data_IF_819728760646
#
_entry.id   IF_819728760646
#
_cell.length_a   1.000
_cell.length_b   1.000
_cell.length_c   1.000
_cell.angle_alpha   90.00
_cell.angle_beta   90.00
_cell.angle_gamma   90.00
#
_symmetry.space_group_name_H-M   'P 1'
#
loop_
_entity.id
_entity.type
_entity.pdbx_description
1 polymer ?
#
# COMPACT_ATOMS: atom_id res chain seq x y z
N UNK A 1 34.72 21.54 -76.46
CA UNK A 1 34.96 22.37 -75.05
C UNK A 1 35.00 21.36 -74.21
N UNK A 2 36.47 21.16 -73.47
CA UNK A 2 36.38 20.46 -72.39
C UNK A 2 35.17 20.67 -71.33
N UNK A 3 34.08 19.72 -71.22
CA UNK A 3 33.53 19.80 -69.85
C UNK A 3 34.32 19.78 -68.41
N UNK A 4 34.14 20.72 -67.49
CA UNK A 4 34.68 20.86 -66.42
C UNK A 4 33.03 20.19 -65.69
N UNK A 5 33.65 19.20 -64.83
CA UNK A 5 33.01 19.02 -63.70
C UNK A 5 32.65 19.90 -62.72
N UNK A 6 31.13 20.35 -62.33
CA UNK A 6 31.23 20.90 -61.06
C UNK A 6 30.80 19.78 -60.35
N UNK A 7 32.17 20.27 -59.43
CA UNK A 7 31.85 19.51 -57.56
C UNK A 7 30.74 20.21 -57.50
N UNK A 8 29.56 19.39 -57.06
CA UNK A 8 28.88 20.21 -55.74
C UNK A 8 29.02 19.73 -54.64
N UNK A 9 29.10 21.14 -53.92
CA UNK A 9 29.18 21.37 -52.42
C UNK A 9 28.34 20.07 -52.00
N UNK A 10 29.16 19.60 -51.06
CA UNK A 10 28.06 18.54 -49.72
C UNK A 10 27.01 19.77 -49.30
N UNK A 11 25.66 19.60 -49.41
CA UNK A 11 24.65 19.98 -49.05
C UNK A 11 24.74 19.23 -47.64
N UNK A 12 24.58 19.96 -46.35
CA UNK A 12 24.71 19.34 -44.82
C UNK A 12 23.16 20.07 -44.44
N UNK A 13 22.05 19.02 -43.91
CA UNK A 13 21.37 19.33 -43.24
C UNK A 13 21.26 19.68 -42.23
N UNK A 14 21.07 20.72 -41.19
CA UNK A 14 21.02 20.95 -40.27
C UNK A 14 19.70 21.26 -39.53
N UNK A 15 19.73 19.53 -38.85
CA UNK A 15 17.81 19.65 -38.35
C UNK A 15 17.50 21.01 -37.15
N UNK A 16 16.12 20.97 -37.03
CA UNK A 16 15.73 22.15 -36.07
C UNK A 16 15.59 21.61 -35.27
N UNK A 17 16.12 22.43 -34.11
CA UNK A 17 15.95 22.45 -32.79
C UNK A 17 14.54 21.55 -31.90
N UNK A 18 15.03 20.71 -31.14
CA UNK A 18 13.29 20.60 -30.65
C UNK A 18 12.81 21.49 -29.72
N UNK A 19 11.48 21.17 -29.54
CA UNK A 19 11.01 22.21 -28.82
C UNK A 19 9.56 20.95 -27.51
N UNK A 20 9.57 21.62 -26.60
CA UNK A 20 8.47 20.86 -25.85
C UNK A 20 7.70 21.85 -25.72
N UNK A 21 6.41 22.05 -25.60
CA UNK A 21 4.84 22.72 -25.63
C UNK A 21 4.03 22.17 -24.24
N UNK A 22 4.20 21.14 -23.82
CA UNK A 22 3.71 20.74 -22.80
C UNK A 22 4.53 19.00 -22.15
N UNK A 23 3.50 18.79 -21.02
CA UNK A 23 3.95 17.64 -20.85
C UNK A 23 3.16 17.12 -19.78
N UNK A 24 2.49 16.35 -19.43
CA UNK A 24 1.35 15.24 -18.63
C UNK A 24 1.83 14.19 -18.49
N UNK A 25 1.70 13.77 -17.03
CA UNK A 25 1.42 14.78 -15.50
C UNK A 25 2.84 15.88 -15.88
N UNK A 26 2.50 17.00 -14.67
CA UNK A 26 3.62 17.81 -14.35
C UNK A 26 4.10 17.36 -13.11
N UNK A 27 3.54 16.27 -11.73
CA UNK A 27 4.11 15.75 -10.98
C UNK A 27 3.78 14.30 -11.10
N UNK A 28 5.68 13.11 -10.79
CA UNK A 28 5.69 12.07 -11.06
C UNK A 28 6.21 11.13 -10.14
N UNK A 29 5.80 10.21 -9.61
CA UNK A 29 6.98 9.44 -8.98
C UNK A 29 7.62 8.11 -10.25
N UNK A 30 8.51 7.70 -9.49
CA UNK A 30 9.28 6.66 -10.66
C UNK A 30 8.24 5.84 -10.65
N UNK A 31 8.66 5.08 -12.56
CA UNK A 31 7.78 3.88 -13.15
C UNK A 31 6.66 4.82 -13.88
N UNK A 32 5.91 6.02 -13.24
CA UNK A 32 5.41 6.75 -14.11
C UNK A 32 5.71 7.22 -15.52
N UNK A 33 4.79 7.46 -16.46
CA UNK A 33 4.62 7.32 -17.50
C UNK A 33 4.25 9.07 -18.18
N UNK A 34 5.15 10.01 -18.24
CA UNK A 34 5.03 11.70 -18.97
C UNK A 34 5.16 11.51 -20.22
N UNK A 35 3.73 11.97 -20.65
CA UNK A 35 3.69 12.19 -22.16
C UNK A 35 4.31 13.64 -22.52
N UNK A 36 5.02 13.67 -23.30
CA UNK A 36 6.10 15.33 -23.62
C UNK A 36 5.57 15.82 -25.33
N UNK A 37 4.51 16.26 -25.11
CA UNK A 37 4.40 16.95 -26.74
C UNK A 37 5.38 18.38 -26.82
N UNK A 38 5.56 18.15 -28.59
CA UNK A 38 6.29 19.47 -28.88
C UNK A 38 6.60 19.25 -30.36
N UNK A 39 7.72 19.61 -30.91
CA UNK A 39 8.11 19.58 -32.05
C UNK A 39 9.20 18.81 -32.16
N UNK A 40 9.99 17.89 -33.73
CA UNK A 40 11.30 17.77 -34.13
C UNK A 40 12.15 16.76 -32.69
N UNK A 41 11.51 15.57 -32.79
CA UNK A 41 11.39 14.87 -31.98
C UNK A 41 12.58 13.82 -32.90
N UNK A 42 12.89 14.03 -33.87
CA UNK A 42 13.56 12.95 -34.68
C UNK A 42 14.93 12.69 -34.10
N UNK A 43 15.13 11.72 -33.58
CA UNK A 43 16.66 10.69 -33.67
C UNK A 43 16.91 11.51 -31.83
N UNK A 44 15.76 11.67 -31.04
CA UNK A 44 15.89 11.66 -29.70
C UNK A 44 16.75 10.44 -28.98
N UNK A 45 17.92 11.18 -28.13
CA UNK A 45 18.95 10.32 -27.31
C UNK A 45 18.72 10.19 -26.08
N UNK A 46 18.39 11.64 -25.56
CA UNK A 46 17.78 11.63 -23.86
C UNK A 46 16.76 12.14 -24.20
N UNK A 47 15.92 11.66 -22.61
CA UNK A 47 15.12 12.80 -21.86
C UNK A 47 15.19 12.27 -20.24
N UNK A 48 15.21 13.51 -19.59
CA UNK A 48 15.26 13.10 -18.37
C UNK A 48 14.80 14.61 -18.11
N UNK A 49 14.36 14.14 -16.58
CA UNK A 49 13.06 14.94 -15.22
C UNK A 49 14.32 15.54 -14.41
N UNK A 50 14.48 16.74 -14.24
CA UNK A 50 15.03 17.21 -13.07
C UNK A 50 16.72 16.63 -12.96
N UNK A 51 17.05 16.38 -14.62
CA UNK A 51 18.35 16.07 -14.50
C UNK A 51 18.80 14.80 -14.73
N UNK A 52 17.94 13.93 -14.00
CA UNK A 52 17.67 12.39 -13.96
C UNK A 52 17.50 11.73 -15.01
N UNK A 53 18.06 11.21 -15.99
CA UNK A 53 17.72 9.93 -16.78
C UNK A 53 16.42 9.52 -17.34
N UNK A 54 15.11 9.95 -17.92
CA UNK A 54 14.58 8.54 -18.11
C UNK A 54 14.80 7.15 -17.96
N UNK A 55 13.85 6.29 -17.19
CA UNK A 55 13.81 4.93 -17.36
C UNK A 55 14.30 3.87 -18.49
N UNK A 56 13.29 4.54 -19.47
CA UNK A 56 13.29 4.44 -20.65
C UNK A 56 12.27 5.34 -21.02
N UNK A 57 12.33 5.85 -22.88
CA UNK A 57 11.26 6.83 -23.75
C UNK A 57 10.78 5.78 -25.54
N UNK A 58 9.88 6.58 -25.54
CA UNK A 58 9.39 5.80 -27.09
C UNK A 58 9.22 7.27 -27.57
N UNK A 59 9.64 7.61 -28.69
CA UNK A 59 9.31 8.22 -29.90
C UNK A 59 7.86 7.93 -30.50
N UNK A 60 7.10 8.06 -30.16
CA UNK A 60 5.55 8.33 -30.77
C UNK A 60 5.55 8.51 -32.12
N UNK A 61 6.02 9.66 -32.18
CA UNK A 61 5.60 10.55 -33.53
C UNK A 61 6.69 11.79 -33.02
N UNK A 62 6.71 12.74 -34.56
CA UNK A 62 7.73 13.90 -34.11
C UNK A 62 7.33 15.05 -33.37
N UNK A 63 6.36 15.08 -32.78
CA UNK A 63 5.78 15.77 -32.11
C UNK A 63 5.35 14.99 -30.66
N UNK A 64 5.43 13.96 -30.75
CA UNK A 64 5.10 12.91 -28.91
C UNK A 64 6.32 12.06 -28.80
N UNK A 65 6.07 12.64 -27.26
CA UNK A 65 6.94 11.07 -26.74
C UNK A 65 6.96 10.54 -25.61
N UNK A 66 6.57 9.26 -25.30
CA UNK A 66 6.35 8.78 -23.73
C UNK A 66 7.49 8.41 -23.09
N UNK A 67 7.92 9.05 -21.69
CA UNK A 67 9.14 8.77 -21.02
C UNK A 67 8.81 8.17 -19.79
N UNK A 68 9.37 7.46 -18.75
CA UNK A 68 9.07 6.62 -18.21
C UNK A 68 10.66 7.75 -16.65
N UNK A 69 9.37 7.97 -15.84
CA UNK A 69 10.70 8.91 -14.61
C UNK A 69 11.37 7.37 -13.78
N UNK A 70 12.43 7.66 -13.99
CA UNK A 70 13.60 7.07 -12.82
C UNK A 70 13.31 7.08 -11.68
N UNK A 71 13.48 6.07 -10.67
CA UNK A 71 13.82 5.83 -9.29
C UNK A 71 15.38 7.16 -8.99
N UNK A 72 14.90 7.83 -7.60
CA UNK A 72 15.80 8.52 -7.65
C UNK A 72 15.38 9.76 -8.85
N UNK A 73 14.75 9.77 -9.22
CA UNK A 73 14.28 11.28 -10.17
C UNK A 73 14.52 12.78 -8.87
N UNK A 74 14.63 13.50 -9.67
CA UNK A 74 14.43 15.02 -9.01
C UNK A 74 13.75 16.26 -9.62
N UNK A 75 12.63 16.75 -9.37
CA UNK A 75 11.79 18.34 -9.74
C UNK A 75 12.90 18.92 -10.36
N UNK A 76 12.42 19.80 -11.63
CA UNK A 76 13.25 20.55 -12.02
C UNK A 76 13.16 20.49 -13.30
N UNK A 77 13.68 20.85 -14.71
CA UNK A 77 12.93 20.78 -15.97
C UNK A 77 12.89 19.21 -16.47
N UNK A 78 12.29 19.25 -17.47
CA UNK A 78 11.37 18.07 -18.39
C UNK A 78 13.11 18.68 -19.62
N UNK A 79 14.08 17.72 -20.13
CA UNK A 79 15.19 17.64 -20.59
C UNK A 79 14.82 16.84 -22.17
N UNK A 80 14.82 17.29 -23.37
CA UNK A 80 14.57 16.42 -24.48
C UNK A 80 15.84 16.68 -25.25
N UNK A 81 17.01 16.10 -25.49
CA UNK A 81 18.03 16.23 -26.34
C UNK A 81 18.06 15.37 -27.81
N UNK A 82 17.73 15.72 -29.01
CA UNK A 82 17.76 15.42 -30.62
C UNK A 82 18.57 15.75 -31.47
N UNK A 83 18.79 15.30 -32.41
CA UNK A 83 19.32 15.63 -33.15
C UNK A 83 19.68 17.12 -33.70
N UNK A 84 18.76 18.17 -33.74
CA UNK A 84 18.53 19.53 -33.60
C UNK A 84 19.19 19.95 -32.67
N UNK A 85 19.27 19.26 -31.56
CA UNK A 85 19.93 19.97 -30.67
C UNK A 85 19.08 19.65 -28.83
N UNK A 86 19.09 20.69 -28.06
CA UNK A 86 18.50 20.51 -26.76
C UNK A 86 17.44 21.22 -25.89
N UNK A 87 16.74 21.03 -25.71
CA UNK A 87 15.76 22.35 -24.65
C UNK A 87 15.33 21.28 -23.62
N UNK A 88 14.94 22.78 -22.83
CA UNK A 88 14.97 22.16 -21.11
C UNK A 88 13.32 23.30 -20.78
N UNK A 89 12.78 22.38 -20.22
CA UNK A 89 11.36 23.13 -19.74
C UNK A 89 10.84 22.96 -18.40
N UNK A 90 10.57 24.18 -17.70
CA UNK A 90 10.70 23.82 -16.27
C UNK A 90 9.17 23.25 -15.67
N UNK A 91 9.29 22.82 -14.64
CA UNK A 91 8.09 22.52 -14.02
C UNK A 91 7.42 21.57 -13.73
N UNK A 92 8.63 20.12 -13.68
CA UNK A 92 8.51 18.82 -13.98
C UNK A 92 8.75 19.07 -11.61
N UNK A 93 7.65 18.56 -11.41
CA UNK A 93 7.59 17.58 -9.56
C UNK A 93 7.83 16.08 -9.70
N UNK A 94 8.70 15.98 -9.09
CA UNK A 94 9.61 14.21 -8.45
C UNK A 94 8.10 14.48 -6.91
N UNK A 95 7.74 13.08 -7.77
CA UNK A 95 7.28 12.70 -5.82
C UNK A 95 8.03 11.56 -5.45
N UNK A 96 8.77 11.63 -4.60
CA UNK A 96 9.58 10.71 -3.74
C UNK A 96 8.48 9.50 -3.57
N UNK A 97 8.74 8.18 -2.90
CA UNK A 97 8.08 6.76 -2.30
C UNK A 97 7.95 7.57 -0.76
N UNK A 98 6.63 6.89 -0.49
CA UNK A 98 6.79 7.53 1.68
C UNK A 98 7.80 6.33 1.82
N UNK A 99 7.81 6.83 3.03
CA UNK A 99 8.52 5.95 3.73
C UNK A 99 7.65 5.89 5.20
N UNK A 100 7.82 4.22 5.60
CA UNK A 100 7.00 4.24 6.91
C UNK A 100 8.24 3.64 7.62
N UNK A 101 8.05 4.33 9.43
CA UNK A 101 9.54 4.22 10.39
C UNK A 101 8.60 3.60 11.22
N UNK A 102 7.50 3.72 11.74
CA UNK A 102 6.78 2.91 12.63
C UNK A 102 5.12 2.73 12.96
N UNK A 103 4.31 1.73 13.36
CA UNK A 103 3.18 1.31 13.63
C UNK A 103 3.21 0.45 14.84
N UNK A 104 1.96 0.77 15.22
CA UNK A 104 1.12 0.51 16.19
C UNK A 104 -0.31 0.01 16.38
N UNK A 105 -0.58 -1.10 16.69
CA UNK A 105 0.12 -2.15 17.84
C UNK A 105 0.60 -3.01 16.52
N UNK A 106 1.74 -3.54 16.81
CA UNK A 106 2.78 -4.61 16.09
C UNK A 106 1.77 -5.87 15.88
N UNK A 107 0.68 -5.90 16.48
CA UNK A 107 -0.15 -7.53 16.82
C UNK A 107 -1.21 -7.29 16.54
N UNK A 108 -2.40 -7.50 15.59
CA UNK A 108 -3.87 -7.25 15.73
C UNK A 108 -4.61 -8.48 14.61
N UNK A 109 -6.03 -8.29 15.23
CA UNK A 109 -6.98 -9.26 14.49
C UNK A 109 -7.63 -7.95 13.76
N UNK A 110 -8.66 -8.47 13.00
CA UNK A 110 -9.50 -8.08 12.03
C UNK A 110 -10.07 -6.90 12.74
N UNK A 111 -10.59 -6.03 12.36
CA UNK A 111 -11.19 -4.29 12.77
C UNK A 111 -10.78 -3.95 13.55
N UNK A 112 -8.81 -3.90 14.17
CA UNK A 112 -8.22 -3.41 14.70
C UNK A 112 -7.42 -2.25 13.93
N UNK A 113 -7.43 -1.18 14.13
CA UNK A 113 -7.05 0.12 13.72
C UNK A 113 -5.32 0.32 14.45
N UNK A 114 -4.27 0.05 13.25
CA UNK A 114 -3.03 0.60 13.55
C UNK A 114 -2.80 1.63 13.07
N UNK A 115 -2.05 2.20 13.73
CA UNK A 115 -1.20 3.83 13.43
C UNK A 115 0.20 3.36 12.81
N UNK A 116 0.09 4.10 11.76
CA UNK A 116 1.40 3.67 11.08
C UNK A 116 1.78 5.47 10.71
N UNK A 117 3.53 5.63 11.05
CA UNK A 117 4.06 6.53 11.07
C UNK A 117 4.86 6.80 9.92
N UNK A 118 5.02 7.63 9.75
CA UNK A 118 6.36 7.85 8.61
C UNK A 118 6.15 9.38 7.63
N UNK A 119 7.03 9.38 6.28
CA UNK A 119 6.71 10.51 5.97
C UNK A 119 5.92 10.51 4.08
N UNK A 120 5.68 11.31 3.49
CA UNK A 120 5.28 11.49 2.13
C UNK A 120 3.88 11.08 1.98
N UNK A 121 2.89 10.29 3.22
CA UNK A 121 1.59 10.16 3.16
C UNK A 121 0.48 10.54 2.53
N UNK A 122 0.72 11.86 2.37
CA UNK A 122 -0.53 12.85 1.42
C UNK A 122 -0.47 12.16 -0.16
N UNK A 123 -1.45 11.90 -0.59
CA UNK A 123 -2.49 11.26 -1.41
C UNK A 123 -2.01 9.39 -1.12
N UNK A 124 -2.23 9.03 -0.43
CA UNK A 124 -1.57 7.55 -0.57
C UNK A 124 -3.39 7.01 -0.58
N UNK A 125 -2.65 5.80 -1.61
CA UNK A 125 -4.15 5.31 -2.51
C UNK A 125 -4.77 3.60 -1.56
N UNK A 126 -3.49 3.59 -1.29
CA UNK A 126 -3.28 2.49 -0.37
C UNK A 126 -2.50 1.76 0.44
N UNK A 127 -3.12 1.16 1.41
CA UNK A 127 -2.33 0.33 2.51
C UNK A 127 -2.82 -1.00 2.71
N UNK A 128 -2.03 -2.04 3.09
CA UNK A 128 -1.82 -3.48 3.08
C UNK A 128 -1.40 -3.64 4.54
N UNK A 129 -1.91 -5.12 4.85
CA UNK A 129 -1.01 -5.85 5.80
C UNK A 129 -0.55 -7.10 5.53
N UNK A 130 0.71 -7.55 5.85
CA UNK A 130 1.40 -8.81 4.93
C UNK A 130 0.73 -8.84 3.71
N UNK A 131 0.20 -8.29 2.61
CA UNK A 131 0.21 -8.19 1.39
C UNK A 131 -1.35 -7.81 0.96
N UNK A 132 -1.83 -8.22 2.03
CA UNK A 132 -3.46 -7.77 2.26
C UNK A 132 -4.47 -6.55 2.35
N UNK A 133 -5.04 -6.00 1.72
CA UNK A 133 -5.49 -4.61 1.90
C UNK A 133 -6.05 -4.12 3.07
N UNK A 134 -5.75 -3.03 3.57
CA UNK A 134 -6.49 -2.66 4.79
C UNK A 134 -8.46 -2.79 4.28
N UNK A 135 -9.08 -2.68 5.56
CA UNK A 135 -10.10 -2.66 5.32
C UNK A 135 -10.85 -1.31 5.09
N UNK A 136 -10.11 -0.45 5.43
CA UNK A 136 -10.62 0.85 5.27
C UNK A 136 -8.94 1.72 5.65
N UNK A 137 -9.11 3.14 5.49
CA UNK A 137 -7.58 3.44 6.04
C UNK A 137 -8.06 4.99 5.94
N UNK A 138 -7.38 6.12 6.28
CA UNK A 138 -7.61 7.60 6.81
C UNK A 138 -6.23 7.99 6.75
N UNK A 139 -5.48 8.92 5.92
CA UNK A 139 -4.69 9.86 6.13
C UNK A 139 -4.97 10.94 6.89
N UNK A 140 -4.20 11.00 8.18
CA UNK A 140 -4.33 11.97 9.54
C UNK A 140 -3.74 12.80 8.74
N UNK A 141 -2.00 13.08 8.36
CA UNK A 141 -1.22 13.53 7.98
C UNK A 141 -0.12 13.28 7.08
N UNK A 142 0.36 14.06 6.21
CA UNK A 142 1.09 13.47 5.51
C UNK A 142 2.80 12.78 6.17
N UNK A 143 2.41 12.78 7.49
CA UNK A 143 3.33 11.77 8.23
C UNK A 143 2.64 10.61 9.52
N UNK A 144 1.64 10.39 8.79
CA UNK A 144 0.43 9.77 9.97
C UNK A 144 -0.67 9.08 9.10
N UNK A 145 -0.93 7.89 9.14
CA UNK A 145 -2.21 7.23 8.77
C UNK A 145 -2.76 6.14 10.05
N UNK A 146 -4.03 6.11 10.10
CA UNK A 146 -4.78 5.21 10.55
C UNK A 146 -5.40 3.83 9.61
N UNK A 147 -4.85 3.27 9.92
CA UNK A 147 -5.55 2.08 8.89
C UNK A 147 -6.13 0.71 9.71
N UNK A 148 -7.01 0.15 9.37
CA UNK A 148 -8.25 -0.74 9.57
C UNK A 148 -7.97 -1.69 9.50
N UNK A 149 -7.46 -3.05 9.70
CA UNK A 149 -6.95 -4.40 9.43
C UNK A 149 -8.00 -5.16 8.92
N UNK A 150 -8.06 -5.79 7.98
CA UNK A 150 -8.89 -6.84 7.22
C UNK A 150 -8.37 -8.45 7.71
N UNK A 151 -9.30 -9.07 7.07
CA UNK A 151 -8.70 -10.66 7.42
C UNK A 151 -7.51 -11.24 6.50
N UNK A 152 -6.49 -11.81 7.20
CA UNK A 152 -5.17 -11.31 6.26
C UNK A 152 -4.11 -12.52 7.04
N UNK A 153 -3.34 -11.42 6.65
CA UNK A 153 -1.64 -12.06 6.98
C UNK A 153 -0.82 -11.49 8.20
N UNK A 154 0.36 -12.16 8.44
CA UNK A 154 1.50 -11.57 8.61
C UNK A 154 2.44 -11.02 7.81
N UNK A 155 3.39 -9.63 7.83
CA UNK A 155 4.07 -9.71 6.83
C UNK A 155 4.63 -7.90 6.91
N UNK A 156 4.72 -7.73 5.83
CA UNK A 156 4.80 -6.24 5.54
C UNK A 156 3.87 -5.27 5.94
N UNK A 157 3.96 -3.92 6.61
CA UNK A 157 3.11 -2.73 6.28
C UNK A 157 3.35 -2.05 5.13
N UNK A 158 2.69 -1.73 4.37
CA UNK A 158 2.97 -1.02 2.98
C UNK A 158 2.32 0.16 3.11
N UNK A 159 2.53 1.18 2.21
CA UNK A 159 1.70 2.58 1.91
C UNK A 159 2.30 2.72 0.53
N UNK A 160 1.06 2.92 -0.18
CA UNK A 160 1.29 3.38 -1.96
C UNK A 160 0.67 4.96 -1.89
N UNK A 161 1.26 5.72 -2.75
CA UNK A 161 0.77 6.88 -2.92
C UNK A 161 1.48 6.97 -4.29
N UNK A 162 1.08 8.25 -4.93
CA UNK A 162 1.27 8.40 -6.34
C UNK A 162 2.91 8.37 -6.77
N UNK A 163 3.87 8.72 -5.41
CA UNK A 163 5.36 8.81 -5.43
C UNK A 163 5.94 7.46 -5.55
N UNK A 164 5.09 6.09 -5.26
CA UNK A 164 5.51 4.79 -5.09
C UNK A 164 4.72 4.08 -4.08
N UNK A 165 5.69 3.30 -3.58
CA UNK A 165 5.37 2.51 -2.10
C UNK A 165 6.54 2.42 -1.10
N UNK A 166 5.93 2.38 0.11
CA UNK A 166 6.86 2.18 1.21
C UNK A 166 6.45 0.92 2.12
N UNK A 167 7.37 0.88 2.96
CA UNK A 167 7.11 -0.42 3.31
C UNK A 167 7.67 -0.50 4.30
N UNK A 168 7.38 -1.38 5.85
CA UNK A 168 8.17 -2.05 7.40
C UNK A 168 7.97 -3.43 7.33
N UNK A 169 8.70 -4.27 8.00
CA UNK A 169 8.75 -5.73 8.31
C UNK A 169 8.09 -5.35 9.90
N UNK A 170 7.39 -6.86 10.22
CA UNK A 170 7.31 -6.68 11.64
C UNK A 170 5.68 -7.06 12.08
N UNK A 171 4.58 -6.59 11.01
CA UNK A 171 3.05 -6.76 11.75
C UNK A 171 2.68 -8.29 11.63
N UNK A 172 2.45 -9.08 12.85
CA UNK A 172 1.58 -9.87 12.96
C UNK A 172 0.38 -10.43 13.15
N UNK A 173 -0.38 -10.49 12.05
CA UNK A 173 -2.04 -11.06 11.96
C UNK A 173 -2.17 -12.33 13.08
N UNK A 174 -3.25 -11.55 13.85
CA UNK A 174 -3.75 -12.20 14.72
C UNK A 174 -5.48 -12.99 14.37
N UNK A 175 -5.01 -13.86 13.82
CA UNK A 175 -6.34 -14.82 13.34
C UNK A 175 -7.24 -15.03 14.74
N UNK A 176 -8.65 -14.41 14.87
CA UNK A 176 -9.68 -14.76 15.34
C UNK A 176 -10.09 -15.46 16.02
N UNK A 177 -10.99 -15.56 17.16
CA UNK A 177 -11.47 -17.27 17.86
C UNK A 177 -12.46 -17.59 17.01
N UNK A 178 -12.57 -19.16 17.25
CA UNK A 178 -13.37 -19.69 16.27
C UNK A 178 -14.40 -21.04 17.45
N UNK A 179 -15.57 -21.11 17.77
CA UNK A 179 -16.13 -22.19 18.24
C UNK A 179 -16.38 -23.15 17.59
N UNK A 180 -16.03 -24.14 17.96
CA UNK A 180 -16.69 -25.36 17.53
C UNK A 180 -18.18 -25.91 17.96
N UNK A 181 -17.89 -25.90 19.21
CA UNK A 181 -19.00 -26.19 19.91
C UNK A 181 -18.47 -25.98 21.63
N UNK A 182 -19.39 -26.40 22.36
CA UNK A 182 -19.51 -26.25 24.15
C UNK A 182 -20.49 -27.15 24.48
N UNK A 183 -20.28 -27.78 25.55
CA UNK A 183 -20.63 -29.08 26.60
C UNK A 183 -20.64 -28.51 27.58
N UNK A 184 -21.74 -28.60 28.67
CA UNK A 184 -23.17 -28.61 28.29
C UNK A 184 -23.57 -27.40 27.76
N UNK A 185 -24.92 -27.50 27.18
CA UNK A 185 -25.76 -26.58 26.37
C UNK A 185 -26.32 -25.47 27.10
N UNK A 186 -26.90 -26.73 27.95
CA UNK A 186 -27.55 -25.96 29.17
C UNK A 186 -26.89 -26.12 31.02
N UNK A 187 -26.54 -24.63 31.79
CA UNK A 187 -26.01 -25.02 32.62
C UNK A 187 -26.45 -23.95 34.02
N UNK A 188 -26.51 -24.64 35.08
CA UNK A 188 -26.61 -23.23 35.83
C UNK A 188 -25.77 -22.82 36.56
N UNK A 189 -25.69 -21.76 37.36
CA UNK A 189 -24.79 -20.97 37.92
C UNK A 189 -23.56 -21.53 38.85
N UNK A 190 -22.65 -21.30 38.56
CA UNK A 190 -21.65 -22.03 39.20
C UNK A 190 -21.21 -23.53 38.41
N UNK A 191 -21.50 -24.09 37.30
CA UNK A 191 -21.52 -25.17 36.88
C UNK A 191 -20.11 -24.95 35.68
N UNK A 192 -19.29 -26.08 34.99
CA UNK A 192 -18.03 -25.88 34.32
C UNK A 192 -18.83 -26.27 33.25
N UNK A 193 -18.41 -25.17 32.17
CA UNK A 193 -18.81 -26.01 30.08
C UNK A 193 -17.19 -25.80 29.92
N UNK A 194 -17.39 -26.49 29.15
CA UNK A 194 -16.21 -26.85 27.92
C UNK A 194 -16.89 -26.65 26.73
N UNK A 195 -15.66 -25.69 26.26
CA UNK A 195 -16.00 -24.95 24.54
C UNK A 195 -14.64 -24.89 24.02
N UNK A 196 -15.01 -26.15 22.90
CA UNK A 196 -14.12 -25.92 21.63
C UNK A 196 -14.03 -25.48 20.60
N UNK A 197 -12.81 -25.23 20.19
CA UNK A 197 -12.44 -24.50 18.90
C UNK A 197 -11.10 -23.97 18.26
N UNK A 198 -10.82 -23.14 17.88
CA UNK A 198 -9.41 -22.31 17.44
C UNK A 198 -9.19 -21.27 17.98
N UNK A 199 -7.80 -21.15 18.16
CA UNK A 199 -7.07 -19.90 17.81
C UNK A 199 -7.51 -19.15 19.63
N UNK A 200 -7.57 -19.97 20.76
CA UNK A 200 -8.00 -19.63 21.92
C UNK A 200 -6.68 -19.29 22.86
N UNK A 201 -5.55 -18.96 21.88
CA UNK A 201 -4.71 -18.18 22.70
C UNK A 201 -4.58 -16.95 22.85
N UNK A 202 -4.51 -16.51 24.67
CA UNK A 202 -4.47 -15.24 24.65
C UNK A 202 -5.95 -14.89 24.95
N UNK A 203 -7.03 -15.55 25.66
CA UNK A 203 -8.01 -15.57 25.68
C UNK A 203 -8.42 -14.24 26.90
N UNK A 204 -8.79 -12.57 26.40
CA UNK A 204 -8.92 -12.23 27.61
C UNK A 204 -10.78 -11.98 28.32
N UNK A 205 -11.40 -12.47 27.45
CA UNK A 205 -12.86 -12.77 28.09
C UNK A 205 -13.77 -13.67 27.46
N UNK A 206 -14.91 -14.68 28.60
CA UNK A 206 -15.51 -15.59 28.02
C UNK A 206 -16.64 -15.01 28.38
N UNK A 207 -18.16 -15.08 27.75
CA UNK A 207 -19.21 -15.13 28.56
C UNK A 207 -20.50 -15.61 28.10
N UNK A 208 -21.51 -15.89 28.67
CA UNK A 208 -22.49 -16.60 28.48
C UNK A 208 -23.92 -15.47 28.58
N UNK A 209 -24.55 -15.47 27.31
CA UNK A 209 -25.65 -14.95 27.51
C UNK A 209 -25.53 -13.20 27.43
N UNK A 210 -23.78 -12.68 27.55
CA UNK A 210 -23.53 -11.37 27.72
C UNK A 210 -23.36 -11.20 29.10
N UNK A 211 -23.28 -12.19 29.98
CA UNK A 211 -22.93 -12.52 30.91
C UNK A 211 -21.29 -13.07 31.11
N UNK A 212 -20.48 -12.07 31.87
CA UNK A 212 -19.07 -12.88 31.74
C UNK A 212 -19.28 -14.14 32.60
N UNK A 213 -18.44 -15.05 32.40
CA UNK A 213 -17.82 -16.27 33.18
C UNK A 213 -17.53 -15.67 34.59
N UNK A 214 -17.76 -16.43 35.87
CA UNK A 214 -17.17 -16.15 36.94
C UNK A 214 -16.20 -16.20 36.91
N UNK A 215 -15.33 -17.57 36.59
CA UNK A 215 -13.93 -18.07 35.82
C UNK A 215 -13.71 -18.45 34.59
N UNK A 216 -12.86 -18.46 33.91
CA UNK A 216 -12.29 -19.53 32.86
C UNK A 216 -10.70 -19.84 32.98
N UNK A 217 -10.70 -21.36 32.62
CA UNK A 217 -8.87 -21.44 32.28
C UNK A 217 -8.91 -22.20 30.83
N UNK A 218 -7.88 -21.78 30.24
CA UNK A 218 -7.25 -21.86 28.36
C UNK A 218 -6.41 -22.84 29.39
N UNK A 219 -7.24 -24.28 28.55
CA UNK A 219 -6.44 -25.52 28.72
C UNK A 219 -5.15 -26.22 27.48
N UNK A 220 -5.63 -25.34 26.33
CA UNK A 220 -4.84 -25.65 25.13
C UNK A 220 -5.57 -24.89 23.58
N UNK A 221 -4.78 -24.07 23.05
CA UNK A 221 -5.30 -23.50 21.70
C UNK A 221 -6.91 -23.70 21.63
N UNK A 222 -7.15 -25.24 21.55
CA UNK A 222 -8.38 -25.37 21.54
C UNK A 222 -9.36 -25.98 22.13
N UNK A 223 -9.25 -25.66 23.27
CA UNK A 223 -10.27 -25.83 24.66
C UNK A 223 -9.96 -24.74 25.49
N UNK A 224 -11.43 -24.24 26.27
CA UNK A 224 -11.48 -23.78 27.22
C UNK A 224 -12.35 -24.35 28.41
N UNK A 225 -12.28 -24.19 29.56
CA UNK A 225 -13.14 -24.52 30.92
C UNK A 225 -13.49 -23.18 31.47
N UNK A 226 -15.05 -22.57 31.26
CA UNK A 226 -15.54 -21.56 31.53
C UNK A 226 -16.48 -22.04 32.51
N UNK A 227 -16.64 -21.34 33.93
CA UNK A 227 -17.68 -21.41 35.16
C UNK A 227 -18.83 -20.62 34.65
N UNK A 228 -20.01 -20.88 34.56
CA UNK A 228 -21.19 -20.31 33.88
C UNK A 228 -21.34 -18.77 35.19
N UNK A 229 -21.69 -17.37 34.83
CA UNK A 229 -22.09 -16.33 35.67
C UNK A 229 -23.68 -16.97 36.15
N UNK A 230 -23.99 -15.58 36.42
CA UNK A 230 -25.47 -15.44 36.96
C UNK A 230 -26.28 -15.31 35.95
N UNK A 231 -27.52 -16.01 35.39
CA UNK A 231 -28.69 -15.63 34.47
C UNK A 231 -28.08 -14.81 33.10
N UNK A 232 -27.58 -16.38 32.75
CA UNK A 232 -26.75 -16.25 31.22
C UNK A 232 -27.27 -16.95 29.96
N UNK A 233 -28.70 -16.78 29.63
CA UNK A 233 -29.13 -17.79 28.50
C UNK A 233 -28.82 -16.86 27.49
N UNK A 234 -28.33 -17.59 26.62
CA UNK A 234 -27.99 -16.72 25.23
C UNK A 234 -26.50 -17.38 24.24
N UNK A 235 -26.02 -16.18 23.71
CA UNK A 235 -24.80 -16.56 23.34
C UNK A 235 -23.41 -17.14 23.96
N UNK A 236 -22.74 -17.98 23.83
CA UNK A 236 -21.32 -18.41 24.40
C UNK A 236 -20.43 -17.50 23.68
N UNK A 237 -19.51 -16.54 24.31
CA UNK A 237 -18.47 -15.90 23.31
C UNK A 237 -17.47 -16.16 24.17
N UNK A 238 -16.61 -16.02 23.06
CA UNK A 238 -14.57 -15.44 23.65
C UNK A 238 -14.02 -14.34 22.80
N UNK A 239 -13.66 -14.45 23.62
CA UNK A 239 -12.82 -12.63 23.13
C UNK A 239 -11.46 -13.02 22.88
N UNK A 240 -10.35 -12.73 21.86
CA UNK A 240 -8.71 -12.74 22.21
C UNK A 240 -8.55 -11.40 21.77
N UNK A 241 -6.97 -11.64 21.49
CA UNK A 241 -6.82 -10.29 20.82
C UNK A 241 -6.53 -9.75 18.98
N UNK A 242 -7.34 -11.56 18.80
CA UNK A 242 -6.98 -11.62 17.32
C UNK A 242 -8.92 -11.40 17.05
N UNK A 243 -9.84 -10.88 17.72
CA UNK A 243 -11.40 -10.64 17.79
C UNK A 243 -12.16 -11.94 19.20
N UNK A 244 -12.89 -11.42 18.48
CA UNK A 244 -14.16 -12.16 19.46
C UNK A 244 -15.15 -12.86 18.68
N UNK A 245 -15.55 -14.16 18.55
CA UNK A 245 -16.72 -15.17 18.52
C UNK A 245 -17.75 -15.41 18.99
N UNK A 246 -18.50 -15.51 18.58
CA UNK A 246 -20.03 -15.95 18.92
C UNK A 246 -20.62 -17.13 18.78
N UNK A 247 -20.99 -17.99 19.81
CA UNK A 247 -21.90 -19.48 19.22
C UNK A 247 -23.57 -19.48 20.07
N UNK A 248 -24.72 -19.41 19.48
CA UNK A 248 -25.26 -19.43 20.08
C UNK A 248 -26.08 -20.71 20.87
N UNK A 249 -27.00 -20.62 21.69
CA UNK A 249 -27.93 -22.04 22.26
C UNK A 249 -27.45 -22.18 23.29
N UNK A 250 -26.87 -21.67 24.02
CA UNK A 250 -26.69 -21.82 25.41
C UNK A 250 -27.81 -21.34 26.51
N UNK A 251 -28.43 -22.32 27.11
CA UNK A 251 -29.22 -21.69 28.11
C UNK A 251 -28.93 -22.03 29.64
#
# INVERSE_FOLDING_TARGET
TPGGIATQGTFTFIPQPPTITSFIPTSAGAGTTVTITGTNFAGVSVVSFGGVNATSFTVISPTQINAVVAAGGASGSVRVTALGGTIMTPGFAFIPPPTVSSFLPTSAGTGTVVTINGTGFTGATAVSFGGVPAAAFTVVSGTQITATVAAGASGNVQVTTPGGSGTIAGFTYLPGPGIIGFAPTSAAQGATVVITGTNFTGVSAVSFGGTPAMSYMVISPTQINAVVGAGATGDVSVTTMGGTVLSPGFT
#
